data_IF_264829331829
#
_entry.id   IF_264829331829
#
_cell.length_a   1.000
_cell.length_b   1.000
_cell.length_c   1.000
_cell.angle_alpha   90.00
_cell.angle_beta   90.00
_cell.angle_gamma   90.00
#
_symmetry.space_group_name_H-M   'P 1'
#
loop_
_entity.id
_entity.type
_entity.pdbx_description
1 polymer ?
#
# COMPACT_ATOMS: atom_id res chain seq x y z
N UNK A 1 21.80 18.84 -11.57
CA UNK A 1 20.94 18.33 -11.04
C UNK A 1 19.99 19.13 -11.41
N UNK A 2 18.98 17.51 -11.73
CA UNK A 2 17.26 18.19 -11.77
C UNK A 2 16.90 19.23 -10.93
N UNK A 3 16.24 20.36 -11.25
CA UNK A 3 15.51 21.05 -10.16
C UNK A 3 14.13 20.21 -9.53
N UNK A 4 13.70 19.55 -10.22
CA UNK A 4 12.73 18.49 -10.08
C UNK A 4 12.77 17.34 -9.34
N UNK A 5 12.72 17.65 -8.06
CA UNK A 5 12.99 16.77 -6.60
C UNK A 5 12.12 15.28 -7.21
N UNK A 6 11.10 14.95 -7.49
CA UNK A 6 10.33 13.98 -8.25
C UNK A 6 10.99 12.82 -9.47
N UNK A 7 11.40 14.09 -9.95
CA UNK A 7 12.07 13.22 -10.74
C UNK A 7 13.25 12.72 -10.68
N UNK A 8 14.16 13.27 -9.43
CA UNK A 8 15.48 12.85 -8.93
C UNK A 8 15.38 11.85 -8.02
N UNK A 9 13.81 11.30 -7.31
CA UNK A 9 13.41 10.29 -6.86
C UNK A 9 13.29 9.28 -7.61
N UNK A 10 12.31 9.29 -8.58
CA UNK A 10 12.20 8.26 -9.36
C UNK A 10 13.81 7.75 -9.98
N UNK A 11 14.63 8.78 -10.55
CA UNK A 11 16.38 7.98 -10.90
C UNK A 11 16.57 7.61 -9.75
N UNK A 12 16.71 7.96 -8.56
CA UNK A 12 16.95 6.75 -7.37
C UNK A 12 16.51 5.61 -7.30
N UNK A 13 15.86 5.21 -8.13
CA UNK A 13 15.22 4.25 -8.14
C UNK A 13 13.67 3.98 -7.19
N UNK A 14 13.20 4.75 -6.59
CA UNK A 14 11.81 4.91 -5.79
C UNK A 14 10.63 5.00 -6.61
N UNK A 15 10.09 4.05 -6.99
CA UNK A 15 8.61 4.14 -8.04
C UNK A 15 7.45 4.95 -7.25
N UNK A 16 7.07 6.47 -7.72
CA UNK A 16 5.84 7.42 -6.75
C UNK A 16 4.69 6.83 -7.07
N UNK A 17 4.01 6.40 -6.08
CA UNK A 17 2.43 6.25 -6.07
C UNK A 17 1.71 6.82 -4.86
N UNK A 18 0.24 7.05 -5.97
CA UNK A 18 -0.85 8.13 -5.38
C UNK A 18 -1.66 7.18 -4.60
N UNK A 19 -1.38 7.87 -3.26
CA UNK A 19 -2.54 7.60 -2.19
C UNK A 19 -3.91 7.39 -2.28
N UNK A 20 -4.73 7.63 -3.35
CA UNK A 20 -5.49 8.33 -3.52
C UNK A 20 -6.06 7.62 -5.12
N UNK A 21 -7.92 7.19 -5.26
CA UNK A 21 -8.29 7.41 -6.14
C UNK A 21 -9.55 7.45 -6.29
N UNK A 22 -10.22 8.54 -6.97
CA UNK A 22 -11.72 9.23 -7.37
C UNK A 22 -12.06 9.23 -8.52
N UNK A 23 -13.14 8.91 -9.09
CA UNK A 23 -13.94 9.84 -10.18
C UNK A 23 -13.86 10.87 -10.46
N UNK A 24 -13.16 11.92 -9.14
CA UNK A 24 -13.41 13.16 -10.09
C UNK A 24 -11.92 13.45 -10.42
N UNK A 25 -10.84 12.88 -10.24
CA UNK A 25 -9.59 12.99 -10.60
C UNK A 25 -9.12 12.71 -11.97
N UNK A 26 -10.42 11.12 -11.92
CA UNK A 26 -10.48 10.43 -13.51
C UNK A 26 -10.94 11.71 -14.59
N UNK A 27 -12.00 12.02 -14.00
CA UNK A 27 -12.35 12.79 -15.30
C UNK A 27 -12.15 14.47 -15.58
N UNK A 28 -11.81 14.88 -14.39
CA UNK A 28 -10.67 16.23 -14.41
C UNK A 28 -9.51 16.30 -15.19
N UNK A 29 -9.08 15.08 -15.60
CA UNK A 29 -7.56 14.65 -16.17
C UNK A 29 -6.62 14.93 -14.68
N UNK A 30 -7.20 15.56 -13.49
CA UNK A 30 -6.11 15.52 -12.48
C UNK A 30 -5.06 14.32 -12.49
N UNK A 31 -5.33 13.03 -12.48
CA UNK A 31 -4.26 11.79 -12.40
C UNK A 31 -3.52 11.93 -13.87
N UNK A 32 -4.25 12.40 -14.46
CA UNK A 32 -3.01 11.82 -16.06
C UNK A 32 -2.38 13.11 -15.77
N UNK A 33 -2.42 14.21 -15.24
CA UNK A 33 -1.36 15.57 -15.37
C UNK A 33 -0.92 15.27 -14.02
N UNK A 34 -0.88 13.97 -12.99
CA UNK A 34 -0.17 14.02 -11.77
C UNK A 34 1.00 12.50 -12.65
N UNK A 35 1.00 11.65 -13.20
CA UNK A 35 1.31 10.92 -14.35
C UNK A 35 2.37 12.12 -15.29
N UNK A 36 2.43 13.01 -15.56
CA UNK A 36 3.31 13.59 -16.54
C UNK A 36 3.71 14.57 -16.06
N UNK A 37 3.54 15.28 -14.85
CA UNK A 37 4.36 16.10 -14.63
C UNK A 37 4.33 15.92 -13.15
N UNK A 38 3.87 14.78 -12.42
CA UNK A 38 4.83 14.36 -10.96
C UNK A 38 5.15 13.08 -10.79
N UNK A 39 6.00 12.62 -12.38
CA UNK A 39 6.55 11.28 -12.36
C UNK A 39 5.26 10.40 -11.24
N UNK A 40 4.03 10.09 -11.60
CA UNK A 40 3.31 9.33 -10.33
C UNK A 40 3.17 7.87 -11.88
N UNK A 41 3.45 7.20 -11.35
CA UNK A 41 3.44 5.74 -11.67
C UNK A 41 2.99 4.56 -11.36
N UNK A 42 1.57 4.55 -10.32
CA UNK A 42 1.02 3.93 -10.02
C UNK A 42 0.02 4.70 -8.79
N UNK A 43 -1.22 3.99 -8.11
CA UNK A 43 -2.57 4.38 -7.75
C UNK A 43 -2.80 3.26 -6.35
N UNK A 44 -2.87 3.76 -5.47
CA UNK A 44 -3.56 2.63 -4.41
C UNK A 44 -4.67 3.38 -3.97
N UNK A 45 -5.77 2.36 -3.36
CA UNK A 45 -7.13 2.68 -2.91
C UNK A 45 -7.07 2.10 -1.41
N UNK A 46 -8.65 2.23 -0.96
CA UNK A 46 -8.45 2.06 0.29
C UNK A 46 -10.36 2.27 0.59
N UNK A 47 -10.95 1.78 1.19
CA UNK A 47 -11.88 1.82 2.04
C UNK A 47 -12.73 3.52 2.52
N UNK A 48 -11.43 4.09 2.90
CA UNK A 48 -11.68 5.69 3.38
C UNK A 48 -11.55 6.56 2.32
N UNK A 49 -10.84 6.24 1.11
CA UNK A 49 -10.72 6.86 -0.03
C UNK A 49 -11.95 6.95 -0.91
N UNK A 50 -12.52 5.77 -0.84
CA UNK A 50 -13.25 5.91 -1.73
C UNK A 50 -14.76 6.13 -0.95
N UNK A 51 -15.33 6.21 0.49
CA UNK A 51 -16.00 6.64 1.26
C UNK A 51 -16.04 8.67 1.38
N UNK A 52 -14.72 8.91 1.06
CA UNK A 52 -14.39 10.19 1.26
C UNK A 52 -14.20 10.97 -0.08
N UNK A 53 -14.38 10.19 -1.04
CA UNK A 53 -14.38 10.23 -2.62
C UNK A 53 -16.21 10.15 -3.02
N UNK A 54 -17.10 9.27 -2.82
CA UNK A 54 -18.65 9.20 -2.76
C UNK A 54 -19.33 10.08 -1.61
N UNK A 55 -18.91 10.57 -0.89
CA UNK A 55 -19.62 11.37 0.14
C UNK A 55 -19.14 12.93 -0.61
N UNK A 56 -18.78 13.10 -1.28
CA UNK A 56 -18.44 14.16 -1.61
C UNK A 56 -18.45 14.64 -3.27
N UNK A 57 -18.92 15.86 -3.83
CA UNK A 57 -19.20 16.18 -5.51
C UNK A 57 -20.37 15.19 -6.09
N UNK A 58 -20.57 14.97 -7.23
CA UNK A 58 -21.83 14.51 -7.81
C UNK A 58 -21.53 13.82 -8.46
N UNK A 59 -19.78 13.35 -8.73
CA UNK A 59 -19.37 12.39 -9.49
C UNK A 59 -19.43 11.06 -9.47
N UNK A 60 -20.31 10.64 -8.73
CA UNK A 60 -20.74 9.48 -8.55
C UNK A 60 -22.88 9.52 -8.60
N UNK A 61 -23.03 10.33 -9.02
CA UNK A 61 -24.46 10.64 -8.66
C UNK A 61 -25.02 9.51 -10.21
N UNK A 62 -25.34 9.84 -11.31
CA UNK A 62 -26.09 9.79 -12.28
C UNK A 62 -25.41 8.06 -12.55
N UNK A 63 -24.66 7.46 -12.24
CA UNK A 63 -24.14 5.97 -12.09
C UNK A 63 -24.81 5.34 -11.03
N UNK A 64 -25.12 6.17 -9.74
CA UNK A 64 -25.68 5.29 -8.49
C UNK A 64 -27.25 5.22 -8.78
N UNK A 65 -27.71 6.64 -9.39
CA UNK A 65 -29.34 6.36 -9.98
C UNK A 65 -29.26 5.92 -10.69
N UNK A 66 -28.21 5.33 -11.78
CA UNK A 66 -28.64 4.46 -12.73
C UNK A 66 -29.23 2.83 -12.05
N UNK A 67 -28.14 2.36 -11.11
CA UNK A 67 -27.55 1.10 -10.45
C UNK A 67 -29.26 0.72 -9.80
N UNK A 68 -29.56 2.02 -8.98
CA UNK A 68 -30.72 2.13 -8.12
C UNK A 68 -32.19 1.72 -8.91
N UNK A 69 -32.24 2.35 -9.99
CA UNK A 69 -33.37 2.04 -10.77
C UNK A 69 -33.43 0.76 -11.43
N UNK A 70 -32.16 -0.08 -11.42
CA UNK A 70 -31.56 -1.41 -11.26
C UNK A 70 -32.31 -2.36 -10.40
N UNK A 71 -32.19 -2.27 -9.13
CA UNK A 71 -32.78 -2.36 -7.85
C UNK A 71 -31.44 -3.30 -7.34
N UNK A 72 -29.97 -2.43 -8.16
CA UNK A 72 -29.06 -3.00 -7.56
C UNK A 72 -29.26 -2.62 -5.59
N UNK A 73 -28.39 -3.81 -5.18
CA UNK A 73 -27.84 -3.01 -3.52
C UNK A 73 -26.50 -2.88 -3.30
N UNK A 74 -26.61 -2.32 -1.92
CA UNK A 74 -25.20 -1.42 -1.48
C UNK A 74 -23.98 -2.30 -1.81
N UNK A 75 -24.06 -3.22 -1.45
CA UNK A 75 -22.41 -4.18 -1.98
C UNK A 75 -22.36 -4.43 -3.55
N UNK A 76 -23.40 -3.95 -4.10
CA UNK A 76 -23.06 -4.85 -5.47
C UNK A 76 -23.22 -3.12 -6.27
N UNK A 77 -23.57 -1.78 -5.67
CA UNK A 77 -22.79 -0.91 -5.97
C UNK A 77 -22.18 -0.18 -5.74
N UNK A 78 -21.20 -0.28 -4.54
CA UNK A 78 -19.71 -0.08 -3.88
C UNK A 78 -18.98 -1.00 -5.29
N UNK A 79 -19.27 -2.15 -5.30
CA UNK A 79 -18.42 -3.44 -6.08
C UNK A 79 -18.68 -2.07 -7.62
N UNK A 80 -19.30 -2.30 -8.25
CA UNK A 80 -19.39 -1.56 -9.48
C UNK A 80 -18.43 -0.31 -9.78
N UNK A 81 -19.33 0.86 -8.92
CA UNK A 81 -18.64 2.08 -8.77
C UNK A 81 -16.69 2.07 -8.66
N UNK A 82 -16.17 1.18 -7.52
CA UNK A 82 -15.35 0.93 -7.16
C UNK A 82 -14.49 0.42 -8.37
N UNK A 83 -14.50 -0.67 -8.83
CA UNK A 83 -13.91 -1.33 -10.03
C UNK A 83 -14.10 -0.63 -10.85
N UNK A 84 -14.74 -0.22 -11.65
CA UNK A 84 -15.09 0.77 -12.68
C UNK A 84 -13.98 1.87 -12.36
N UNK A 85 -13.58 2.60 -11.33
CA UNK A 85 -12.76 3.89 -11.36
C UNK A 85 -11.43 2.73 -11.68
N UNK A 86 -11.34 1.58 -10.62
CA UNK A 86 -9.93 1.15 -10.96
C UNK A 86 -9.70 0.52 -12.63
N UNK A 87 -10.33 0.22 -13.15
CA UNK A 87 -10.32 -0.02 -14.41
C UNK A 87 -10.16 1.18 -15.31
N UNK A 88 -10.52 2.50 -14.91
CA UNK A 88 -10.25 3.36 -15.86
C UNK A 88 -8.52 3.81 -15.05
N UNK A 89 -8.49 3.68 -14.76
CA UNK A 89 -7.16 3.99 -13.82
C UNK A 89 -6.27 3.06 -13.63
N UNK A 90 -6.55 2.03 -14.29
CA UNK A 90 -5.29 1.00 -14.93
C UNK A 90 -5.52 1.38 -16.64
N UNK A 91 -6.98 1.61 -17.28
CA UNK A 91 -6.40 1.61 -18.59
C UNK A 91 -5.25 3.40 -19.16
N UNK A 92 -5.99 4.24 -18.15
CA UNK A 92 -4.89 5.29 -18.44
C UNK A 92 -3.34 4.87 -17.90
N UNK A 93 -2.67 4.17 -16.67
CA UNK A 93 -1.77 3.92 -16.60
C UNK A 93 -1.18 2.95 -17.47
N UNK A 94 -1.92 2.00 -18.34
CA UNK A 94 -1.12 1.20 -19.20
C UNK A 94 -0.41 1.58 -20.27
N UNK A 95 0.19 3.11 -20.84
CA UNK A 95 2.07 3.49 -21.33
C UNK A 95 2.71 2.74 -20.36
N UNK A 96 2.53 3.08 -18.84
CA UNK A 96 3.58 2.92 -17.77
C UNK A 96 3.76 1.63 -18.03
N UNK A 97 2.45 0.74 -17.50
CA UNK A 97 2.73 -0.48 -17.28
C UNK A 97 3.33 -1.11 -18.63
N UNK A 98 3.37 -0.90 -19.36
CA UNK A 98 4.21 -1.32 -20.74
C UNK A 98 5.30 -0.53 -21.01
N UNK A 99 5.53 0.30 -21.05
CA UNK A 99 6.75 0.83 -20.73
C UNK A 99 7.99 0.49 -19.48
N UNK A 100 7.43 -0.63 -18.74
CA UNK A 100 8.05 -0.56 -17.49
C UNK A 100 7.84 -2.39 -17.17
N UNK A 101 7.58 -2.88 -18.00
CA UNK A 101 7.46 -4.27 -18.42
C UNK A 101 6.29 -5.14 -17.31
N UNK A 102 5.39 -4.28 -16.77
CA UNK A 102 4.42 -4.21 -15.82
C UNK A 102 5.50 -4.07 -14.12
N UNK A 103 6.42 -3.71 -14.43
CA UNK A 103 7.17 -3.44 -12.80
C UNK A 103 6.02 -2.36 -12.42
N UNK A 104 6.15 -1.17 -12.86
CA UNK A 104 4.54 -0.05 -12.81
C UNK A 104 3.11 0.33 -13.28
N UNK A 105 2.91 1.11 -13.53
CA UNK A 105 1.48 1.19 -14.16
C UNK A 105 0.53 0.82 -13.75
N UNK A 106 0.81 0.56 -11.84
CA UNK A 106 -0.04 -0.86 -11.24
C UNK A 106 -0.94 -0.08 -10.73
N UNK A 107 -2.54 -0.31 -10.17
CA UNK A 107 -3.59 -0.25 -9.85
C UNK A 107 -3.94 -0.83 -8.58
N UNK A 108 -4.11 -0.71 -7.31
CA UNK A 108 -4.12 -1.52 -6.46
C UNK A 108 -5.94 -1.12 -6.00
N UNK A 109 -6.37 -2.12 -5.80
CA UNK A 109 -8.07 -2.39 -5.38
C UNK A 109 -7.70 -2.91 -3.82
N UNK A 110 -8.61 -3.24 -2.77
CA UNK A 110 -8.56 -3.84 -2.11
C UNK A 110 -10.00 -4.77 -1.89
N UNK A 111 -9.39 -5.43 -0.99
CA UNK A 111 -10.48 -6.71 -0.71
C UNK A 111 -11.62 -6.20 0.86
N UNK A 112 -12.85 -6.38 0.78
CA UNK A 112 -13.40 -6.07 2.20
C UNK A 112 -12.69 -6.73 3.26
N UNK A 113 -12.44 -5.65 4.12
CA UNK A 113 -11.83 -6.02 5.18
C UNK A 113 -12.11 -6.48 6.26
N UNK A 114 -13.35 -6.86 6.40
CA UNK A 114 -14.26 -7.75 7.15
C UNK A 114 -13.78 -8.97 6.83
N UNK A 115 -13.53 -9.74 5.45
CA UNK A 115 -13.18 -11.08 5.40
C UNK A 115 -11.46 -10.98 5.56
N UNK A 116 -10.69 -10.29 6.50
CA UNK A 116 -10.00 -9.94 6.67
C UNK A 116 -8.83 -11.09 7.68
N UNK A 117 -9.77 -11.70 8.15
CA UNK A 117 -10.26 -13.55 9.45
C UNK A 117 -10.67 -14.67 8.08
N UNK A 118 -10.99 -14.59 7.21
CA UNK A 118 -11.72 -16.20 6.33
C UNK A 118 -10.56 -15.80 4.98
N UNK A 119 -9.71 -16.64 5.07
CA UNK A 119 -8.74 -16.79 3.68
C UNK A 119 -9.27 -17.51 2.51
N UNK A 120 -10.16 -18.42 3.01
CA UNK A 120 -10.90 -18.59 1.50
C UNK A 120 -12.13 -17.63 1.08
N UNK A 121 -12.82 -17.06 1.89
CA UNK A 121 -13.79 -15.75 1.21
C UNK A 121 -13.09 -14.57 0.72
N UNK A 122 -11.95 -14.09 1.64
CA UNK A 122 -10.73 -13.64 0.15
C UNK A 122 -10.40 -14.52 -0.83
N UNK A 123 -10.02 -15.04 -0.90
CA UNK A 123 -9.34 -15.64 -1.95
C UNK A 123 -10.83 -15.69 -3.74
N UNK A 124 -11.74 -16.45 -2.93
CA UNK A 124 -13.04 -15.86 -3.68
C UNK A 124 -13.07 -14.42 -4.31
N UNK A 125 -12.97 -13.89 -3.39
CA UNK A 125 -13.43 -12.41 -3.90
C UNK A 125 -12.36 -11.55 -4.46
N UNK A 126 -11.06 -11.80 -4.03
CA UNK A 126 -9.88 -11.55 -5.05
C UNK A 126 -9.91 -12.11 -6.17
N UNK A 127 -10.30 -13.09 -6.33
CA UNK A 127 -10.78 -13.70 -7.71
C UNK A 127 -11.15 -13.30 -8.98
N UNK A 128 -12.87 -12.74 -8.14
CA UNK A 128 -13.97 -11.76 -8.35
C UNK A 128 -13.75 -10.58 -9.17
N UNK A 129 -12.82 -9.79 -8.29
CA UNK A 129 -12.52 -8.45 -8.59
C UNK A 129 -11.50 -8.41 -9.52
N UNK A 130 -10.76 -9.50 -9.58
CA UNK A 130 -9.37 -9.25 -10.67
C UNK A 130 -10.14 -9.92 -12.06
N UNK A 131 -11.13 -10.57 -12.11
CA UNK A 131 -12.42 -10.80 -13.36
C UNK A 131 -12.86 -9.50 -13.72
N UNK A 132 -13.50 -8.92 -12.44
CA UNK A 132 -14.56 -7.60 -12.91
C UNK A 132 -13.59 -6.73 -12.92
N UNK A 133 -12.35 -6.41 -12.50
CA UNK A 133 -12.17 -5.18 -13.55
C UNK A 133 -10.88 -5.60 -14.96
N UNK A 134 -10.57 -6.94 -14.66
CA UNK A 134 -10.41 -7.19 -16.43
C UNK A 134 -8.82 -6.31 -16.76
N UNK A 135 -8.40 -6.13 -15.81
CA UNK A 135 -6.83 -5.47 -16.61
C UNK A 135 -5.95 -5.69 -15.80
N UNK A 136 -4.54 -6.17 -16.59
CA UNK A 136 -3.37 -6.87 -16.59
C UNK A 136 -2.39 -6.01 -15.14
N UNK A 137 -2.87 -5.35 -14.91
CA UNK A 137 -2.04 -3.70 -14.36
C UNK A 137 -2.80 -3.92 -13.16
N UNK A 138 -3.56 -4.66 -12.62
CA UNK A 138 -4.22 -4.44 -11.45
C UNK A 138 -3.47 -5.32 -10.25
N UNK A 139 -3.58 -4.49 -8.62
CA UNK A 139 -3.34 -5.50 -7.99
C UNK A 139 -4.44 -5.44 -7.18
N UNK A 140 -4.36 -6.87 -6.46
CA UNK A 140 -5.64 -7.27 -5.49
C UNK A 140 -5.24 -6.70 -4.33
N UNK A 141 -5.02 -6.04 -3.56
CA UNK A 141 -4.73 -5.42 -1.91
C UNK A 141 -5.04 -6.25 -1.16
N UNK A 142 -4.18 -7.23 -0.13
CA UNK A 142 -4.73 -8.35 0.46
C UNK A 142 -3.95 -7.81 2.02
N UNK A 143 -4.80 -7.52 3.11
CA UNK A 143 -4.76 -7.51 4.33
C UNK A 143 -3.34 -8.61 4.87
N UNK A 144 -1.69 -8.13 5.34
CA UNK A 144 -0.89 -8.98 6.03
C UNK A 144 -1.82 -9.66 7.03
N UNK A 145 -3.05 -10.31 7.98
CA UNK A 145 -2.44 -10.95 9.08
C UNK A 145 -2.66 -12.13 9.02
N UNK A 146 -2.60 -13.07 9.79
CA UNK A 146 -1.88 -14.35 10.19
C UNK A 146 -3.03 -14.86 9.45
N UNK A 147 -4.42 -14.51 9.12
CA UNK A 147 -5.49 -15.46 8.53
C UNK A 147 -5.40 -15.04 7.07
N UNK A 148 -4.75 -13.75 6.51
CA UNK A 148 -4.67 -12.97 5.11
C UNK A 148 -3.23 -13.89 4.19
N UNK A 149 -2.12 -14.27 4.88
CA UNK A 149 -0.87 -15.03 5.18
C UNK A 149 -1.70 -16.53 3.40
N UNK A 150 -2.54 -17.08 4.02
CA UNK A 150 -2.88 -17.89 2.74
C UNK A 150 -3.68 -17.34 2.03
N UNK A 151 -4.29 -16.37 2.02
CA UNK A 151 -5.13 -15.83 0.76
C UNK A 151 -4.51 -15.44 -0.15
N UNK A 152 -3.18 -14.53 0.41
CA UNK A 152 -1.85 -14.38 -0.48
C UNK A 152 -0.98 -15.23 -1.36
N UNK A 153 -0.93 -16.17 -0.47
CA UNK A 153 -0.43 -17.63 -1.26
C UNK A 153 -1.33 -18.11 -2.29
N UNK A 154 -2.89 -18.32 -1.94
CA UNK A 154 -3.45 -18.95 -2.94
C UNK A 154 -3.67 -18.16 -4.04
N UNK A 155 -4.14 -16.76 -3.66
CA UNK A 155 -4.49 -15.19 -5.08
C UNK A 155 -3.02 -15.37 -5.47
N UNK A 156 -1.82 -15.25 -5.38
CA UNK A 156 -0.44 -15.31 -6.28
C UNK A 156 -0.93 -16.73 -7.12
N UNK A 157 -0.43 -18.38 -6.39
CA UNK A 157 -0.65 -19.17 -6.92
C UNK A 157 -1.51 -19.46 -8.12
N UNK A 158 -3.35 -18.96 -8.41
CA UNK A 158 -3.80 -18.20 -9.38
C UNK A 158 -3.49 -17.33 -10.44
N UNK A 159 -2.22 -16.98 -10.07
CA UNK A 159 -1.35 -15.59 -11.64
C UNK A 159 -1.91 -14.20 -11.72
N UNK A 160 -2.45 -14.00 -9.89
CA UNK A 160 -3.10 -13.07 -10.03
C UNK A 160 -1.94 -12.07 -8.88
N UNK A 161 -1.58 -10.87 -9.12
CA UNK A 161 -1.10 -9.54 -8.74
C UNK A 161 -1.34 -9.23 -7.63
N UNK A 162 -0.60 -9.30 -6.84
CA UNK A 162 -1.05 -8.86 -5.16
C UNK A 162 -0.11 -7.97 -4.51
N UNK A 163 -0.82 -6.83 -4.00
CA UNK A 163 -0.38 -5.67 -3.07
C UNK A 163 -1.05 -6.06 -1.74
N UNK A 164 0.67 -6.34 -0.36
CA UNK A 164 0.13 -7.23 0.55
C UNK A 164 -0.26 -5.79 1.11
N UNK A 165 -0.66 -5.52 1.91
CA UNK A 165 -0.96 -4.59 3.19
C UNK A 165 -1.17 -4.70 4.28
N UNK A 166 -1.14 -3.86 5.46
CA UNK A 166 -0.96 -3.70 7.20
C UNK A 166 -0.10 -4.40 7.19
N UNK A 167 1.23 -3.99 6.61
CA UNK A 167 2.48 -4.79 7.51
C UNK A 167 3.25 -3.45 8.44
N UNK A 168 3.24 -3.70 9.91
CA UNK A 168 3.75 -2.80 10.41
C UNK A 168 5.05 -3.62 11.41
N UNK A 169 5.37 -5.18 10.99
CA UNK A 169 6.74 -5.42 12.07
C UNK A 169 7.30 -5.88 11.11
N UNK A 170 8.58 -5.65 11.52
CA UNK A 170 9.90 -7.10 10.33
C UNK A 170 9.26 -8.54 10.25
N UNK A 171 9.15 -8.98 11.58
CA UNK A 171 8.18 -10.33 11.85
C UNK A 171 7.24 -10.92 10.72
N UNK A 172 6.23 -9.77 11.16
CA UNK A 172 4.94 -9.97 9.86
C UNK A 172 5.33 -9.84 8.58
N UNK A 173 6.67 -9.21 8.05
CA UNK A 173 6.74 -8.86 6.81
C UNK A 173 7.90 -10.14 6.18
N UNK A 174 8.76 -10.56 7.25
CA UNK A 174 9.29 -11.88 6.68
C UNK A 174 8.32 -13.12 6.32
N UNK A 175 6.83 -13.33 6.90
CA UNK A 175 6.17 -14.27 6.48
C UNK A 175 5.01 -13.98 5.99
N UNK A 176 5.31 -12.54 5.18
CA UNK A 176 4.51 -12.26 3.88
C UNK A 176 5.46 -12.15 2.63
N UNK A 177 6.78 -12.10 2.65
CA UNK A 177 8.00 -13.00 1.81
C UNK A 177 7.64 -14.27 2.20
N UNK A 178 7.89 -15.58 2.83
CA UNK A 178 7.41 -16.83 3.13
C UNK A 178 5.86 -17.13 1.83
N UNK A 179 4.84 -16.18 2.59
CA UNK A 179 3.49 -16.76 1.40
C UNK A 179 3.88 -16.21 0.10
N UNK A 180 4.91 -15.18 0.01
CA UNK A 180 5.06 -14.67 -1.39
C UNK A 180 5.72 -15.70 -2.44
N UNK A 181 6.67 -16.76 -1.56
CA UNK A 181 7.46 -17.42 -2.46
C UNK A 181 6.89 -19.04 -2.48
N UNK A 182 5.91 -18.87 -1.69
CA UNK A 182 4.98 -20.06 -1.47
C UNK A 182 3.79 -19.99 -2.29
N UNK A 183 3.43 -18.77 -3.25
CA UNK A 183 2.32 -18.62 -3.83
C UNK A 183 3.05 -18.40 -5.36
N UNK A 184 4.40 -18.01 -5.70
CA UNK A 184 5.20 -18.39 -6.69
C UNK A 184 5.11 -19.72 -7.38
N UNK A 185 5.77 -20.61 -5.90
CA UNK A 185 6.27 -22.07 -6.02
C UNK A 185 4.36 -22.65 -6.86
N UNK A 186 3.43 -22.28 -6.49
CA UNK A 186 1.92 -22.91 -6.56
C UNK A 186 1.89 -22.02 -8.21
N UNK A 187 2.09 -21.10 -8.36
CA UNK A 187 1.64 -20.65 -9.56
C UNK A 187 2.42 -21.29 -10.57
N UNK A 188 3.78 -21.71 -10.30
CA UNK A 188 5.01 -22.57 -11.33
C UNK A 188 4.19 -23.78 -11.18
N UNK A 189 3.95 -24.37 -10.51
CA UNK A 189 3.43 -25.89 -10.74
C UNK A 189 1.46 -25.73 -11.01
N UNK A 190 0.89 -25.06 -10.88
CA UNK A 190 -0.31 -24.95 -11.98
C UNK A 190 -0.33 -24.06 -13.02
N UNK A 191 1.14 -24.12 -13.53
CA UNK A 191 1.49 -23.78 -14.74
C UNK A 191 1.13 -22.03 -15.66
N UNK A 192 1.11 -21.39 -14.31
CA UNK A 192 1.20 -19.73 -15.09
C UNK A 192 2.82 -19.56 -15.22
N UNK A 193 2.70 -18.56 -16.15
CA UNK A 193 3.72 -17.62 -16.12
C UNK A 193 4.41 -16.91 -15.12
N UNK A 194 5.23 -16.98 -14.46
CA UNK A 194 5.86 -16.19 -13.51
C UNK A 194 6.17 -14.79 -13.84
N UNK A 195 6.33 -14.17 -14.81
CA UNK A 195 6.60 -13.11 -15.51
C UNK A 195 5.44 -12.32 -15.50
N UNK A 196 4.68 -12.99 -15.01
CA UNK A 196 2.90 -11.95 -15.31
C UNK A 196 2.69 -11.51 -13.96
N UNK A 197 3.68 -12.33 -13.08
CA UNK A 197 2.88 -12.21 -11.37
C UNK A 197 4.16 -11.07 -10.71
N UNK A 198 3.40 -10.17 -10.03
CA UNK A 198 4.13 -9.35 -9.72
C UNK A 198 3.21 -8.87 -7.68
N UNK A 199 4.12 -8.67 -6.99
CA UNK A 199 3.73 -8.18 -6.03
C UNK A 199 4.40 -6.68 -5.21
N UNK A 200 3.81 -6.15 -4.40
CA UNK A 200 4.50 -4.94 -3.54
C UNK A 200 4.08 -5.46 -1.75
N UNK A 201 5.03 -5.05 -0.86
CA UNK A 201 4.37 -5.16 0.31
C UNK A 201 3.99 -3.93 0.95
N UNK A 202 3.07 -3.12 1.22
CA UNK A 202 2.82 -1.99 1.91
C UNK A 202 3.06 -2.30 3.37
N UNK A 203 4.34 -1.66 3.80
CA UNK A 203 4.73 -1.39 4.98
C UNK A 203 4.63 -0.16 5.70
N UNK A 204 4.13 -0.11 6.52
CA UNK A 204 3.56 1.05 7.15
C UNK A 204 4.67 2.05 7.75
N UNK A 205 4.79 2.82 7.59
CA UNK A 205 5.67 4.00 8.24
C UNK A 205 4.79 4.64 9.41
N UNK A 206 4.21 5.79 9.16
CA UNK A 206 3.89 7.27 10.33
C UNK A 206 3.24 7.02 11.09
N UNK A 207 2.42 5.44 10.68
CA UNK A 207 1.73 4.70 12.37
C UNK A 207 2.65 4.26 13.19
N UNK A 208 3.60 3.83 12.91
CA UNK A 208 4.55 3.26 13.97
C UNK A 208 5.23 4.20 15.22
N UNK A 209 5.91 5.30 14.34
CA UNK A 209 6.17 6.83 15.38
C UNK A 209 4.34 7.27 16.09
N UNK A 210 3.45 7.23 15.88
CA UNK A 210 2.36 7.84 16.22
C UNK A 210 2.22 7.21 17.35
N UNK A 211 2.27 6.08 17.46
CA UNK A 211 2.13 5.25 18.46
C UNK A 211 3.50 5.14 19.65
N UNK A 212 4.28 5.32 19.33
CA UNK A 212 5.92 4.77 19.63
C UNK A 212 5.94 6.40 20.32
N UNK A 213 5.56 7.77 19.61
CA UNK A 213 5.89 8.93 19.94
C UNK A 213 4.99 9.30 21.34
N UNK A 214 3.79 8.45 21.52
CA UNK A 214 2.42 8.50 22.47
C UNK A 214 3.10 7.76 23.63
N UNK A 215 3.82 6.64 23.51
CA UNK A 215 4.53 5.77 24.55
C UNK A 215 5.08 6.25 25.39
N UNK A 216 6.45 7.16 24.32
CA UNK A 216 7.35 7.67 24.77
C UNK A 216 7.57 9.26 25.42
N UNK A 217 5.85 10.00 25.41
CA UNK A 217 5.68 11.08 25.67
C UNK A 217 5.40 10.73 27.27
N UNK A 218 4.13 9.53 27.38
CA UNK A 218 4.14 9.12 28.28
C UNK A 218 4.98 8.66 29.87
N UNK A 219 5.93 8.26 29.07
CA UNK A 219 7.51 8.06 29.97
C UNK A 219 8.04 9.23 30.10
N UNK A 220 8.17 10.17 29.28
CA UNK A 220 8.51 11.90 30.21
C UNK A 220 9.76 11.80 30.51
N UNK A 221 10.93 11.28 29.87
CA UNK A 221 11.96 11.46 30.51
C UNK A 221 12.90 11.88 29.32
N UNK A 222 13.94 12.81 29.29
CA UNK A 222 14.38 13.00 28.40
C UNK A 222 15.24 12.54 27.24
N UNK A 223 15.76 11.09 27.69
CA UNK A 223 16.13 9.70 26.98
C UNK A 223 14.92 9.16 25.79
N UNK A 224 13.41 9.56 26.66
CA UNK A 224 12.41 8.95 26.10
C UNK A 224 12.14 10.12 24.72
N UNK A 225 12.01 10.86 25.23
CA UNK A 225 11.45 12.39 24.50
C UNK A 225 12.64 12.48 23.23
N UNK A 226 13.88 12.27 23.71
CA UNK A 226 15.07 12.42 22.44
C UNK A 226 14.59 11.06 21.32
N UNK A 227 14.16 10.09 21.72
CA UNK A 227 13.49 8.93 20.54
C UNK A 227 12.71 9.06 20.17
N UNK A 228 12.27 10.31 19.92
CA UNK A 228 10.71 10.66 19.01
C UNK A 228 11.03 10.67 17.64
N UNK A 229 10.09 10.07 16.98
CA UNK A 229 10.22 10.51 14.92
C UNK A 229 11.08 9.31 14.48
N UNK A 230 12.18 8.49 15.62
CA UNK A 230 12.65 7.57 15.25
C UNK A 230 12.55 5.95 14.98
N UNK A 231 11.51 5.66 15.41
CA UNK A 231 10.95 4.26 15.35
C UNK A 231 10.65 3.68 14.01
N UNK A 232 9.56 4.57 13.24
CA UNK A 232 9.24 4.67 11.84
C UNK A 232 10.39 4.01 10.80
N UNK A 233 11.04 5.37 10.18
CA UNK A 233 12.51 4.67 9.71
C UNK A 233 13.61 3.82 9.94
N UNK A 234 13.60 3.56 11.21
CA UNK A 234 14.18 2.57 11.84
C UNK A 234 13.87 1.15 11.31
N UNK A 235 12.32 1.00 11.80
CA UNK A 235 11.40 -0.15 10.94
C UNK A 235 11.63 -0.90 9.67
N UNK A 236 11.14 0.66 9.34
CA UNK A 236 11.50 0.50 7.52
C UNK A 236 13.01 -0.09 7.21
N UNK A 237 14.01 0.24 7.62
CA UNK A 237 15.51 -0.30 7.33
C UNK A 237 15.46 -1.33 7.96
N UNK A 238 14.95 -1.67 8.87
CA UNK A 238 15.25 -3.49 9.79
C UNK A 238 14.42 -4.66 8.22
N UNK A 239 12.93 -3.66 7.74
CA UNK A 239 12.23 -4.43 7.21
C UNK A 239 13.09 -4.51 5.81
N UNK A 240 13.56 -3.53 5.36
CA UNK A 240 14.75 -3.54 3.87
C UNK A 240 15.75 -4.84 3.77
N UNK A 241 16.27 -4.66 5.05
CA UNK A 241 17.50 -5.62 5.63
C UNK A 241 16.99 -6.57 5.75
N UNK A 242 15.93 -7.55 5.90
CA UNK A 242 14.87 -8.79 6.01
C UNK A 242 14.74 -9.20 4.55
N UNK A 243 14.16 -8.05 3.96
CA UNK A 243 14.04 -8.28 2.47
C UNK A 243 15.41 -8.36 1.81
N UNK A 244 16.54 -7.89 1.65
CA UNK A 244 17.83 -7.97 1.33
C UNK A 244 18.43 -9.39 1.73
N UNK A 245 18.30 -10.08 3.01
CA UNK A 245 18.52 -11.44 3.44
C UNK A 245 17.37 -12.29 2.63
N UNK A 246 16.60 -12.40 2.72
CA UNK A 246 15.61 -13.60 2.41
C UNK A 246 14.77 -13.30 0.70
N UNK A 247 15.72 -12.37 -0.05
CA UNK A 247 15.76 -12.53 -1.82
C UNK A 247 17.53 -12.36 -2.28
N UNK A 248 18.39 -13.35 -1.38
CA UNK A 248 19.56 -13.55 -1.37
C UNK A 248 19.79 -15.18 -0.89
N UNK A 249 18.41 -15.95 -0.63
CA UNK A 249 18.43 -17.12 -0.60
C UNK A 249 18.55 -17.87 -2.01
N UNK A 250 18.54 -19.13 -1.74
CA UNK A 250 18.91 -20.09 -2.82
C UNK A 250 17.28 -20.59 -3.58
N UNK A 251 15.65 -20.35 -2.84
CA UNK A 251 15.02 -20.52 -2.75
C UNK A 251 14.42 -19.33 -3.70
N UNK A 252 14.55 -17.85 -3.80
CA UNK A 252 14.75 -17.08 -4.17
C UNK A 252 15.39 -16.79 -5.38
N UNK A 253 16.46 -17.10 -5.72
CA UNK A 253 17.35 -17.51 -7.09
C UNK A 253 16.83 -18.57 -7.80
N UNK A 254 16.04 -19.92 -7.55
CA UNK A 254 15.54 -20.64 -8.33
C UNK A 254 14.46 -19.97 -9.23
N UNK A 255 13.21 -19.43 -7.70
CA UNK A 255 12.32 -18.55 -8.71
C UNK A 255 12.61 -17.13 -9.69
N UNK A 256 13.78 -16.35 -9.68
CA UNK A 256 14.12 -15.55 -10.33
C UNK A 256 14.71 -15.96 -11.26
N UNK A 257 15.43 -17.34 -11.68
CA UNK A 257 15.68 -17.76 -12.81
C UNK A 257 14.85 -19.07 -13.31
N UNK A 258 13.53 -18.75 -13.12
CA UNK A 258 12.35 -19.24 -13.77
C UNK A 258 11.51 -17.48 -14.38
N UNK A 259 11.79 -16.49 -13.90
CA UNK A 259 11.51 -15.29 -14.41
C UNK A 259 10.58 -14.61 -13.71
N UNK A 260 10.85 -15.00 -12.38
CA UNK A 260 9.52 -14.40 -11.31
C UNK A 260 10.64 -13.03 -10.63
N UNK A 261 9.47 -12.01 -10.68
CA UNK A 261 9.72 -10.45 -10.15
C UNK A 261 9.86 -10.45 -8.82
N UNK A 262 10.80 -9.94 -8.10
CA UNK A 262 11.03 -9.95 -6.96
C UNK A 262 9.77 -8.94 -5.91
N UNK A 263 9.17 -9.05 -4.93
CA UNK A 263 8.07 -8.52 -4.34
C UNK A 263 8.93 -7.17 -3.51
N UNK A 264 8.33 -6.32 -4.18
CA UNK A 264 8.72 -4.76 -3.95
C UNK A 264 8.82 -4.49 -2.55
N UNK A 265 9.43 -3.97 -1.66
CA UNK A 265 9.52 -3.61 -0.56
C UNK A 265 8.05 -1.67 -1.23
N UNK A 266 6.93 -1.51 -0.14
CA UNK A 266 6.11 -0.28 -0.90
C UNK A 266 6.00 0.13 0.77
N UNK A 267 6.88 1.57 0.57
CA UNK A 267 6.54 2.20 1.85
C UNK A 267 5.08 3.12 2.34
N UNK A 268 4.44 2.57 3.25
CA UNK A 268 3.00 3.09 2.85
C UNK A 268 2.85 4.03 4.25
N UNK A 269 1.39 5.18 4.12
CA UNK A 269 1.41 5.68 4.95
C UNK A 269 2.46 6.86 5.48
N UNK A 270 3.02 7.07 4.68
CA UNK A 270 4.79 8.11 4.43
C UNK A 270 3.95 9.80 4.38
N UNK A 271 2.85 10.21 4.61
CA UNK A 271 2.34 11.41 5.62
C UNK A 271 2.76 11.39 6.65
N UNK A 272 3.61 12.25 7.25
CA UNK A 272 3.78 12.93 8.41
C UNK A 272 3.02 13.36 9.75
N UNK A 273 2.26 12.86 10.53
CA UNK A 273 2.06 13.11 11.70
C UNK A 273 1.89 14.27 12.34
N UNK A 274 3.10 14.44 12.79
CA UNK A 274 3.76 15.29 13.92
C UNK A 274 4.33 16.89 13.19
N UNK A 275 3.62 17.46 13.23
CA UNK A 275 4.01 18.88 12.76
C UNK A 275 5.31 19.42 12.68
N UNK A 276 5.57 18.76 14.03
CA UNK A 276 7.62 19.03 14.45
C UNK A 276 8.62 18.58 13.38
N UNK A 277 8.17 17.50 13.00
CA UNK A 277 8.88 16.91 11.69
C UNK A 277 8.77 17.62 10.33
N UNK A 278 9.98 17.23 9.72
CA UNK A 278 9.92 17.82 7.93
C UNK A 278 8.82 16.59 7.34
N UNK A 279 7.86 17.55 6.45
CA UNK A 279 6.96 16.73 5.65
C UNK A 279 7.54 15.55 4.53
N UNK A 280 8.81 15.66 4.52
CA UNK A 280 9.25 14.69 3.95
C UNK A 280 9.92 13.76 4.20
N UNK A 281 10.02 14.06 5.65
CA UNK A 281 10.51 12.89 6.48
C UNK A 281 10.79 11.23 5.90
N UNK A 282 9.35 10.43 6.02
CA UNK A 282 9.55 9.57 5.26
C UNK A 282 9.66 8.60 4.20
N UNK A 283 9.74 10.56 3.00
CA UNK A 283 10.07 10.04 1.91
C UNK A 283 11.57 10.04 1.34
N UNK A 284 12.54 11.33 2.42
CA UNK A 284 13.77 11.91 2.07
C UNK A 284 14.68 10.63 3.15
N UNK A 285 14.62 9.60 4.04
CA UNK A 285 14.75 8.99 5.24
C UNK A 285 14.70 7.79 4.56
N UNK A 286 13.90 7.19 3.55
CA UNK A 286 13.75 6.04 2.94
C UNK A 286 13.61 5.80 1.54
N UNK A 287 14.85 6.70 0.71
CA UNK A 287 15.27 6.93 -0.51
C UNK A 287 15.64 5.44 -0.74
N UNK A 288 15.61 4.74 -1.62
CA UNK A 288 16.57 3.41 -2.01
C UNK A 288 16.05 2.89 -3.16
N UNK A 289 16.41 2.18 -3.66
CA UNK A 289 16.47 1.70 -5.22
C UNK A 289 16.16 0.25 -4.80
N UNK A 290 14.58 0.46 -6.23
CA UNK A 290 14.01 -1.24 -6.17
C UNK A 290 12.84 -0.77 -5.27
N UNK A 291 12.35 0.11 -4.75
CA UNK A 291 11.31 0.30 -3.58
C UNK A 291 10.16 1.15 -4.47
N UNK A 292 9.31 1.03 -3.86
CA UNK A 292 7.60 2.13 -4.20
C UNK A 292 7.17 2.63 -2.83
N UNK A 293 7.46 4.51 -2.96
CA UNK A 293 6.29 5.11 -1.83
C UNK A 293 5.20 5.26 -2.28
N UNK A 294 4.48 4.94 -1.70
CA UNK A 294 2.42 5.29 -1.94
C UNK A 294 2.55 6.71 -0.91
N UNK A 295 2.20 7.68 -1.65
CA UNK A 295 1.93 9.36 -1.09
C UNK A 295 0.79 9.87 -0.98
N UNK A 296 0.06 10.02 0.01
CA UNK A 296 -0.81 11.01 0.17
C UNK A 296 -0.35 12.26 -0.87
N UNK A 297 -1.45 12.63 -1.56
CA UNK A 297 -0.81 13.96 -2.31
C UNK A 297 -0.40 15.43 -1.71
N UNK A 298 -0.75 15.28 -0.39
CA UNK A 298 0.28 16.70 0.31
C UNK A 298 1.69 16.18 0.34
N UNK A 299 1.85 15.16 0.38
CA UNK A 299 3.75 14.54 0.78
C UNK A 299 3.59 15.00 -0.46
N UNK A 300 3.60 14.04 -1.55
CA UNK A 300 4.32 14.40 -3.08
C UNK A 300 4.16 15.34 -3.33
N UNK A 301 2.99 17.09 -3.01
CA UNK A 301 3.55 17.66 -3.13
C UNK A 301 4.77 18.96 -2.18
N UNK A 302 4.44 18.56 -0.97
CA UNK A 302 6.00 18.87 -0.08
C UNK A 302 7.18 17.96 -0.45
N UNK A 303 7.40 16.85 -1.14
CA UNK A 303 8.69 16.20 -2.05
C UNK A 303 8.62 16.99 -2.94
N UNK A 304 7.74 17.74 -3.67
CA UNK A 304 8.38 18.46 -5.62
C UNK A 304 8.59 20.18 -4.47
N UNK A 305 7.96 20.58 -3.37
CA UNK A 305 8.31 21.68 -2.98
C UNK A 305 10.17 22.05 -2.26
N UNK A 306 9.91 20.51 -1.50
CA UNK A 306 10.60 20.64 0.10
C UNK A 306 11.57 20.01 0.30
N UNK A 307 11.23 18.46 -0.21
CA UNK A 307 12.68 17.17 -0.62
C UNK A 307 14.07 17.65 -0.50
N UNK A 308 14.72 17.38 0.94
CA UNK A 308 16.55 17.01 0.31
C UNK A 308 17.21 15.85 0.74
N UNK A 309 16.87 15.64 -0.80
CA UNK A 309 16.97 13.94 -1.45
C UNK A 309 18.85 13.61 -0.93
N UNK A 310 19.34 13.12 -0.08
CA UNK A 310 20.75 12.82 0.31
C UNK A 310 20.95 11.20 -0.69
N UNK A 311 20.08 11.23 -1.87
CA UNK A 311 20.55 9.11 -2.11
C UNK A 311 20.21 8.10 -1.11
N UNK A 312 20.87 7.46 -1.37
CA UNK A 312 20.43 6.23 -0.72
C UNK A 312 20.53 6.03 1.19
N UNK A 313 18.96 5.90 1.75
CA UNK A 313 19.29 6.30 3.12
C UNK A 313 18.80 4.97 3.79
N UNK A 314 18.52 3.86 3.19
CA UNK A 314 18.32 2.59 3.88
C UNK A 314 19.27 1.10 3.56
N UNK A 315 19.93 1.42 2.80
CA UNK A 315 20.73 0.40 2.30
C UNK A 315 22.24 0.58 3.60
N UNK A 316 22.75 -0.69 4.15
CA UNK A 316 23.81 -1.15 5.22
C UNK A 316 23.02 -0.02 6.26
N UNK A 317 22.05 0.20 6.86
CA UNK A 317 22.06 0.71 7.85
C UNK A 317 20.84 0.18 9.51
N UNK A 318 21.05 -1.50 8.82
CA UNK A 318 20.38 -2.19 9.97
C UNK A 318 20.60 -2.16 11.27
N UNK A 319 22.80 -1.97 11.49
CA UNK A 319 22.77 -1.83 12.58
C UNK A 319 22.59 -0.63 13.86
N UNK A 320 22.22 0.79 12.87
CA UNK A 320 21.71 1.76 13.46
C UNK A 320 20.13 1.83 13.43
N UNK A 321 19.62 0.73 12.83
CA UNK A 321 18.36 0.96 13.45
C UNK A 321 17.69 0.10 14.02
N UNK A 322 18.37 -0.91 14.21
CA UNK A 322 18.56 -2.00 15.53
C UNK A 322 18.69 -1.01 16.90
N UNK A 323 19.71 -0.34 16.81
CA UNK A 323 20.40 0.22 17.97
C UNK A 323 19.29 1.25 18.63
N UNK A 324 17.93 1.68 17.12
CA UNK A 324 17.03 2.82 17.57
C UNK A 324 16.08 1.65 18.54
N UNK A 325 16.16 0.58 18.41
CA UNK A 325 14.86 -0.34 18.93
C UNK A 325 15.59 -0.75 20.32
N UNK A 326 16.83 -1.13 20.40
CA UNK A 326 17.36 -1.75 21.79
C UNK A 326 17.42 -0.38 22.70
N UNK A 327 17.02 0.78 22.23
CA UNK A 327 17.52 2.06 23.26
C UNK A 327 15.66 2.27 23.37
N UNK A 328 15.03 2.21 22.39
CA UNK A 328 13.17 2.03 22.46
C UNK A 328 13.04 0.92 23.86
N UNK A 329 13.37 -0.27 23.62
CA UNK A 329 13.60 -1.24 24.74
C UNK A 329 13.58 -0.76 25.91
N UNK A 330 15.14 -0.23 25.96
CA UNK A 330 15.75 0.23 27.23
C UNK A 330 14.96 1.24 27.80
N UNK A 331 14.46 1.99 27.96
CA UNK A 331 13.49 3.07 27.79
C UNK A 331 12.28 2.46 28.74
N UNK A 332 11.80 1.05 28.32
CA UNK A 332 10.89 0.66 29.22
C UNK A 332 9.58 0.61 27.83
N UNK A 333 9.68 0.58 26.10
CA UNK A 333 8.91 0.48 25.45
C UNK A 333 8.43 -1.11 25.02
N UNK A 334 7.42 -1.21 25.32
CA UNK A 334 7.22 -2.88 24.66
C UNK A 334 6.66 -2.91 23.33
N UNK A 335 8.05 -3.06 22.73
CA UNK A 335 7.71 -3.10 21.08
C UNK A 335 6.49 -4.12 20.30
N UNK A 336 6.53 -5.54 21.38
CA UNK A 336 5.70 -6.29 20.70
C UNK A 336 4.66 -5.71 21.09
N UNK A 337 4.02 -5.31 22.00
CA UNK A 337 2.15 -4.61 22.12
C UNK A 337 2.08 -3.58 21.34
N UNK A 338 2.99 -2.89 20.73
CA UNK A 338 3.19 -1.71 19.84
C UNK A 338 2.54 -2.02 18.55
N UNK A 339 3.22 -3.41 17.67
CA UNK A 339 3.08 -3.96 16.39
C UNK A 339 1.57 -4.71 17.10
N UNK A 340 1.32 -5.52 17.48
CA UNK A 340 -0.05 -6.17 18.43
C UNK A 340 -1.03 -4.49 18.12
N UNK A 341 -0.71 -3.90 18.93
CA UNK A 341 -2.07 -2.67 18.58
C UNK A 341 -1.85 -1.57 17.26
N UNK A 342 -0.94 -1.99 16.41
CA UNK A 342 -1.31 -1.24 15.25
C UNK A 342 -1.60 -2.28 13.93
N UNK A 343 -1.19 -3.87 14.46
CA UNK A 343 -1.91 -4.70 13.65
C UNK A 343 -3.61 -4.91 13.76
N UNK A 344 -3.87 -4.61 15.02
CA UNK A 344 -5.25 -4.87 15.78
C UNK A 344 -6.17 -3.46 14.85
N UNK A 345 -5.36 -2.34 15.51
CA UNK A 345 -6.21 -0.83 15.03
C UNK A 345 -6.13 -0.80 13.54
N UNK A 346 -5.02 -1.48 13.06
CA UNK A 346 -5.36 -0.92 11.53
C UNK A 346 -6.18 -2.08 10.83
N UNK A 347 -6.52 -3.53 11.49
CA UNK A 347 -8.08 -3.78 10.19
C UNK A 347 -8.94 -3.38 11.41
N UNK A 348 -9.62 -2.75 12.40
CA UNK A 348 -10.23 -2.25 12.88
C UNK A 348 -10.67 -0.77 12.19
N UNK A 349 -9.50 0.02 12.03
CA UNK A 349 -10.09 1.01 11.10
C UNK A 349 -10.46 0.83 9.93
N UNK A 350 -9.85 -0.23 8.79
CA UNK A 350 -10.41 -0.30 7.39
C UNK A 350 -12.23 -1.04 7.72
N UNK A 351 -12.32 -1.89 8.27
CA UNK A 351 -13.39 -2.41 8.86
C UNK A 351 -14.38 -0.98 9.42
N UNK A 352 -14.32 -0.25 10.04
CA UNK A 352 -15.13 1.33 10.17
C UNK A 352 -15.15 1.82 8.48
N UNK A 353 -13.64 2.60 8.08
CA UNK A 353 -14.00 2.94 6.49
C UNK A 353 -14.76 2.19 5.83
N UNK A 354 -14.98 0.70 5.94
CA UNK A 354 -16.03 0.04 4.84
C UNK A 354 -17.32 -0.06 5.28
N UNK A 355 -17.63 0.26 6.76
CA UNK A 355 -19.06 0.49 7.09
C UNK A 355 -19.60 2.17 7.10
N UNK A 356 -18.29 2.85 7.06
CA UNK A 356 -19.14 4.46 6.94
C UNK A 356 -19.30 4.43 5.36
N UNK A 357 -18.08 3.43 4.13
CA UNK A 357 -18.56 3.60 2.79
C UNK A 357 -20.19 2.77 2.31
N UNK A 358 -20.30 1.87 3.23
CA UNK A 358 -21.34 1.11 2.64
C UNK A 358 -22.88 2.41 3.33
N UNK A 359 -22.63 2.97 4.77
CA UNK A 359 -23.76 3.92 5.05
C UNK A 359 -23.59 5.40 4.10
N UNK A 360 -22.81 5.26 3.43
CA UNK A 360 -22.55 6.66 2.36
C UNK A 360 -23.06 6.14 1.44
N UNK A 361 -22.94 5.24 0.46
CA UNK A 361 -23.48 4.63 -0.43
C UNK A 361 -25.43 3.98 -0.69
N UNK A 362 -25.90 3.65 0.35
CA UNK A 362 -26.94 2.81 0.94
C UNK A 362 -27.41 4.77 1.14
N UNK A 363 -26.88 5.61 1.64
CA UNK A 363 -27.62 6.85 1.88
C UNK A 363 -28.32 7.57 0.50
N UNK A 364 -26.69 7.44 -0.72
CA UNK A 364 -27.05 8.02 -2.14
C UNK A 364 -28.35 6.97 -3.08
N UNK A 365 -28.00 5.58 -2.60
CA UNK A 365 -29.23 4.86 -3.06
C UNK A 365 -30.67 4.96 -2.75
N UNK A 366 -30.62 5.52 -1.56
CA UNK A 366 -32.05 5.70 -0.90
C UNK A 366 -32.62 7.18 -1.38
N UNK A 367 -31.92 7.91 -1.77
CA UNK A 367 -31.85 9.88 -2.08
C UNK A 367 -31.92 9.19 -3.61
N UNK A 368 -31.56 8.65 -4.36
CA UNK A 368 -31.68 7.86 -6.26
C UNK A 368 -33.50 7.35 -6.51
N UNK A 369 -33.81 6.82 -5.22
CA UNK A 369 -35.34 6.30 -5.27
C UNK A 369 -36.33 7.16 -5.19
N UNK A 370 -36.18 7.92 -4.71
CA UNK A 370 -37.55 8.84 -4.33
C UNK A 370 -37.68 9.04 -2.56
#
# INVERSE_FOLDING_TARGET
MSNDKLAALSEAGVSIWLDDLSRERLNTGNLADLIRDKHVVGVTTNPTIFANAMSKGDAYDERTRELAAQGADVEATIRDLTTTDVRNAADLFRDVYTATNGVDGRVSIEVDPRLAKDSDKTVVEAQDLWKTVDRPNVLIKIPATEEGLPAITKTLAEGISVNVTLIFSVERYQKVIEAFFAGLEQAKANGHDLKGIHSVASFFVSRVDTEIDKRLEAIGTDEALALRGKAAVANARLAYAAFQELFSTDRWKALAADGANAQRPLWASTGVKNPDYSPTLYVDDLVVKDTVNTMPEKTLDAVAESSELKGDQVTGRSEEAQAVFDKLTAVGIDITDVFLVLENEGVEKFEKSWTELLETVNGQLEKAKG
#
